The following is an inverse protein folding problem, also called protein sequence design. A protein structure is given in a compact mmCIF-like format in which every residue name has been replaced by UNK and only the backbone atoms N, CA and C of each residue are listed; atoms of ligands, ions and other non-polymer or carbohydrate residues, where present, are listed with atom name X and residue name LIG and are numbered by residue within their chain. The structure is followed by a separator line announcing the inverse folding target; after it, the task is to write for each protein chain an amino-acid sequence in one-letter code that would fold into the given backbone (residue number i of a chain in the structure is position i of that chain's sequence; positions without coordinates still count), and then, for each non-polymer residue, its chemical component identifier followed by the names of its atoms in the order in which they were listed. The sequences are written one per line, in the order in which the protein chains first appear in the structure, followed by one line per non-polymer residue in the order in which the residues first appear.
data_IF_579842727406
#
_entry.id   IF_579842727406
#
_cell.length_a   1.000
_cell.length_b   1.000
_cell.length_c   1.000
_cell.angle_alpha   90.00
_cell.angle_beta   90.00
_cell.angle_gamma   90.00
#
_symmetry.space_group_name_H-M   'P 1'
#
loop_
_entity.id
_entity.type
_entity.pdbx_description
1 polymer ?
#
# COMPACT_ATOMS: atom_id res chain seq x y z
N UNK A 1 51.22 -41.59 -38.62
CA UNK A 1 50.78 -39.67 -38.45
C UNK A 1 50.27 -40.38 -37.32
N UNK A 2 49.62 -39.30 -36.17
CA UNK A 2 49.13 -38.80 -35.16
C UNK A 2 48.35 -39.88 -34.13
N UNK A 3 49.11 -39.78 -33.00
CA UNK A 3 48.60 -39.27 -31.90
C UNK A 3 47.61 -40.64 -30.98
N UNK A 4 48.09 -41.18 -29.95
CA UNK A 4 47.91 -40.57 -28.51
C UNK A 4 47.19 -40.22 -27.91
N UNK A 5 46.19 -40.80 -26.54
CA UNK A 5 46.35 -41.53 -25.60
C UNK A 5 44.78 -41.48 -24.87
N UNK A 6 45.13 -41.98 -23.67
CA UNK A 6 44.10 -41.83 -22.25
C UNK A 6 43.26 -41.67 -22.25
N UNK A 7 42.33 -41.70 -21.39
CA UNK A 7 42.48 -42.99 -20.65
C UNK A 7 41.15 -43.46 -19.61
N UNK A 8 41.00 -44.37 -19.00
CA UNK A 8 39.83 -44.82 -17.91
C UNK A 8 40.18 -44.43 -16.84
N UNK A 9 38.77 -43.51 -15.99
CA UNK A 9 38.81 -43.43 -14.34
C UNK A 9 37.66 -43.37 -13.80
N UNK A 10 37.64 -44.69 -13.25
CA UNK A 10 36.47 -45.17 -12.48
C UNK A 10 36.44 -44.02 -10.80
N UNK A 11 35.40 -43.46 -10.43
CA UNK A 11 35.41 -43.23 -9.03
C UNK A 11 34.14 -42.88 -8.67
N UNK A 12 34.12 -43.97 -7.79
CA UNK A 12 32.84 -44.23 -6.32
C UNK A 12 32.51 -43.13 -5.53
N UNK A 13 31.87 -42.71 -5.13
CA UNK A 13 31.41 -42.51 -3.86
C UNK A 13 31.42 -41.49 -2.91
N UNK A 14 30.05 -41.30 -2.65
CA UNK A 14 30.25 -39.87 -1.02
C UNK A 14 29.42 -38.82 -0.92
N UNK A 15 27.82 -38.65 -0.70
CA UNK A 15 27.60 -37.65 0.36
C UNK A 15 27.29 -36.49 -0.07
N UNK A 16 26.68 -35.37 -0.33
CA UNK A 16 25.52 -34.77 0.98
C UNK A 16 24.16 -35.01 0.23
N UNK A 17 23.03 -35.77 0.84
CA UNK A 17 21.82 -35.13 1.13
C UNK A 17 21.99 -33.55 1.60
N UNK A 18 21.97 -32.66 0.70
CA UNK A 18 21.54 -31.31 0.96
C UNK A 18 19.77 -31.62 1.68
N UNK A 19 19.94 -31.85 3.08
CA UNK A 19 19.03 -30.96 3.58
C UNK A 19 18.76 -29.96 3.40
N UNK A 20 18.18 -29.12 2.66
CA UNK A 20 17.17 -27.91 2.09
C UNK A 20 16.55 -27.67 3.30
N UNK A 21 17.38 -27.09 4.06
CA UNK A 21 16.12 -26.26 5.44
C UNK A 21 15.40 -25.88 4.72
N UNK A 22 13.99 -25.84 4.96
CA UNK A 22 12.71 -25.15 4.61
C UNK A 22 13.27 -24.49 6.16
N UNK A 23 13.96 -23.48 5.92
CA UNK A 23 13.49 -22.09 6.60
C UNK A 23 12.06 -22.15 6.15
N UNK A 24 11.13 -21.98 6.95
CA UNK A 24 9.61 -21.20 6.79
C UNK A 24 9.99 -19.76 6.76
N UNK A 25 10.15 -19.34 5.69
CA UNK A 25 9.96 -17.83 5.61
C UNK A 25 8.91 -17.18 5.92
N UNK A 26 8.87 -16.96 7.55
CA UNK A 26 7.69 -16.15 7.99
C UNK A 26 7.18 -15.23 7.28
N UNK A 27 5.80 -15.43 6.16
CA UNK A 27 5.58 -14.70 5.66
C UNK A 27 5.13 -13.32 5.99
N UNK A 28 5.74 -12.64 5.89
CA UNK A 28 5.92 -11.03 6.06
C UNK A 28 4.79 -10.48 6.05
N UNK A 29 3.93 -9.87 7.30
CA UNK A 29 3.18 -9.16 7.36
C UNK A 29 2.75 -8.29 5.77
N UNK A 30 1.29 -8.69 5.26
CA UNK A 30 1.52 -7.85 4.18
C UNK A 30 0.62 -6.60 4.60
N UNK A 31 1.41 -5.79 4.34
CA UNK A 31 0.98 -3.98 4.86
C UNK A 31 0.66 -3.13 3.36
N UNK A 32 0.77 -3.84 2.27
CA UNK A 32 0.71 -3.13 1.00
C UNK A 32 -0.41 -1.67 1.00
N UNK A 33 -1.60 -2.62 1.88
CA UNK A 33 -2.97 -1.78 1.33
C UNK A 33 -3.33 -0.80 2.39
N UNK A 34 -1.71 -0.74 3.64
CA UNK A 34 -2.15 -0.63 5.04
C UNK A 34 -2.36 1.49 4.40
N UNK A 35 -3.43 2.17 5.17
CA UNK A 35 -3.37 3.28 5.47
C UNK A 35 -2.68 4.56 5.68
N UNK A 36 -1.25 4.13 5.72
CA UNK A 36 -0.04 5.21 6.29
C UNK A 36 -0.36 6.42 6.09
N UNK A 37 -0.95 7.04 4.69
CA UNK A 37 -1.27 8.39 4.30
C UNK A 37 -2.46 9.01 4.81
N UNK A 38 -2.19 10.27 4.43
CA UNK A 38 -3.26 11.54 4.98
C UNK A 38 -3.56 11.99 3.41
N UNK A 39 -4.87 12.74 3.73
CA UNK A 39 -4.96 13.95 2.14
C UNK A 39 -5.86 14.47 3.10
N UNK A 40 -6.20 15.81 2.95
CA UNK A 40 -6.71 17.46 3.74
C UNK A 40 -8.04 16.73 4.11
N UNK A 41 -8.63 15.98 2.90
CA UNK A 41 -10.00 16.13 2.77
C UNK A 41 -11.22 14.62 3.13
N UNK A 42 -10.06 13.54 3.49
CA UNK A 42 -10.66 12.19 4.17
C UNK A 42 -9.94 11.25 4.93
N UNK A 43 -8.84 12.43 5.61
CA UNK A 43 -8.00 11.89 7.12
C UNK A 43 -6.92 10.72 5.86
N UNK A 44 -7.25 9.37 6.77
CA UNK A 44 -5.93 8.43 6.49
C UNK A 44 -6.39 7.66 4.89
N UNK A 45 -5.61 7.59 3.98
CA UNK A 45 -6.06 6.84 2.84
C UNK A 45 -4.96 5.41 2.49
N UNK A 46 -5.45 4.94 1.95
CA UNK A 46 -4.67 3.56 1.39
C UNK A 46 -3.41 4.17 0.65
N UNK A 47 -2.24 3.57 0.26
CA UNK A 47 -1.74 4.14 -1.00
C UNK A 47 -2.03 4.68 -1.90
N UNK A 48 -1.53 5.47 -2.43
CA UNK A 48 -2.30 6.05 -3.73
C UNK A 48 -1.15 5.85 -5.05
N UNK A 49 -0.41 5.49 -5.18
CA UNK A 49 0.70 4.59 -5.80
C UNK A 49 1.12 3.31 -5.50
N UNK A 50 1.41 2.26 -6.32
CA UNK A 50 1.82 1.29 -6.36
C UNK A 50 2.78 1.38 -5.10
N UNK A 51 2.85 0.29 -4.26
CA UNK A 51 4.39 -0.12 -3.56
C UNK A 51 4.75 1.12 -2.75
N UNK A 52 3.67 2.31 -2.53
CA UNK A 52 4.00 3.87 -1.88
C UNK A 52 4.50 3.28 -0.69
N UNK A 53 3.87 2.36 0.36
CA UNK A 53 4.16 1.76 1.70
C UNK A 53 5.60 0.90 1.97
N UNK A 54 6.14 0.18 0.61
CA UNK A 54 7.56 -0.07 0.85
C UNK A 54 8.88 0.89 1.56
N UNK A 55 8.18 2.62 0.63
CA UNK A 55 9.57 3.01 1.29
C UNK A 55 9.81 3.68 2.83
N UNK A 56 8.64 2.66 3.46
CA UNK A 56 9.15 3.15 5.21
C UNK A 56 10.33 2.01 5.51
N UNK A 57 10.14 1.42 4.54
CA UNK A 57 11.55 0.33 5.05
C UNK A 57 11.25 -0.54 6.12
N UNK A 58 9.92 -0.63 6.68
CA UNK A 58 9.65 -1.06 7.77
C UNK A 58 10.34 -2.64 8.22
N UNK A 59 10.76 -2.82 8.90
CA UNK A 59 11.39 -4.02 9.93
C UNK A 59 9.92 -4.58 9.64
N UNK A 60 11.02 -5.98 9.68
CA UNK A 60 9.62 -7.89 9.94
C UNK A 60 8.32 -7.45 11.05
N UNK A 61 9.69 -7.04 12.37
CA UNK A 61 9.11 -6.84 13.64
C UNK A 61 8.06 -5.63 13.66
N UNK A 62 8.59 -4.35 13.16
CA UNK A 62 7.36 -3.44 12.90
C UNK A 62 5.97 -3.83 11.99
N UNK A 63 6.68 -4.44 11.18
CA UNK A 63 5.32 -5.18 10.23
C UNK A 63 4.55 -5.91 10.84
N UNK A 64 4.88 -6.97 11.79
CA UNK A 64 3.96 -7.52 12.27
C UNK A 64 3.21 -7.43 13.48
N UNK A 65 4.15 -6.07 14.31
CA UNK A 65 3.72 -4.92 15.28
C UNK A 65 2.06 -4.58 14.90
N UNK A 66 2.17 -4.26 13.61
CA UNK A 66 1.36 -3.08 12.92
C UNK A 66 0.13 -4.04 12.36
N UNK A 67 0.52 -5.06 11.95
CA UNK A 67 -0.49 -6.07 11.82
C UNK A 67 -1.28 -6.59 13.03
N UNK A 68 -0.85 -6.57 14.15
CA UNK A 68 -1.25 -7.24 14.78
C UNK A 68 -2.23 -6.30 15.65
N UNK A 69 -1.67 -4.55 15.79
CA UNK A 69 -2.78 -3.54 16.07
C UNK A 69 -4.20 -3.30 15.20
N UNK A 70 -3.44 -3.74 13.99
CA UNK A 70 -4.85 -4.09 12.61
C UNK A 70 -5.73 -4.82 13.07
N UNK A 71 -5.23 -6.22 13.37
CA UNK A 71 -6.14 -7.25 13.76
C UNK A 71 -6.85 -7.20 15.27
N UNK A 72 -6.12 -6.88 16.34
CA UNK A 72 -6.83 -6.34 17.47
C UNK A 72 -7.99 -5.66 17.42
N UNK A 73 -7.59 -4.01 16.65
CA UNK A 73 -9.03 -3.14 16.24
C UNK A 73 -9.90 -3.93 15.16
N UNK A 74 -9.63 -5.14 14.34
CA UNK A 74 -10.57 -5.77 14.20
C UNK A 74 -11.41 -6.85 15.15
N UNK A 75 -10.77 -7.26 15.49
CA UNK A 75 -10.99 -8.26 16.30
C UNK A 75 -12.07 -7.78 17.32
N UNK A 76 -12.05 -6.30 17.90
CA UNK A 76 -12.71 -5.45 18.81
C UNK A 76 -14.23 -5.98 18.76
N UNK A 77 -15.12 -6.15 19.54
CA UNK A 77 -16.35 -6.50 19.32
C UNK A 77 -17.27 -5.36 18.96
N UNK A 78 -16.75 -4.27 19.84
CA UNK A 78 -17.17 -3.09 19.84
C UNK A 78 -17.30 -2.83 18.14
N UNK A 79 -15.95 -3.08 17.75
CA UNK A 79 -15.54 -2.08 16.03
C UNK A 79 -16.94 -3.16 15.21
N UNK A 80 -16.91 -4.46 15.41
CA UNK A 80 -17.72 -5.64 14.94
C UNK A 80 -18.80 -5.28 14.99
N UNK A 81 -19.43 -4.83 15.90
CA UNK A 81 -21.03 -4.29 16.28
C UNK A 81 -21.27 -3.12 15.13
N UNK A 82 -20.35 -2.31 15.72
CA UNK A 82 -20.35 -1.02 14.56
C UNK A 82 -19.90 -0.76 12.75
N UNK A 83 -19.83 -1.90 12.79
CA UNK A 83 -19.01 -2.18 11.07
C UNK A 83 -20.34 -2.65 10.68
N UNK A 84 -21.02 -3.81 11.33
CA UNK A 84 -22.22 -4.45 11.51
C UNK A 84 -23.88 -3.36 11.40
N UNK A 85 -23.64 -2.00 11.65
CA UNK A 85 -24.44 -1.50 11.56
C UNK A 85 -24.32 -0.74 10.05
N UNK A 86 -25.18 -1.55 8.94
CA UNK A 86 -24.92 -0.99 7.69
C UNK A 86 -25.46 -0.16 7.28
N UNK A 87 -24.56 1.26 6.46
CA UNK A 87 -25.50 2.21 5.98
C UNK A 87 -27.29 2.16 5.21
N UNK A 88 -27.06 0.48 4.93
CA UNK A 88 -28.80 0.07 3.75
C UNK A 88 -29.62 -0.04 4.92
N UNK A 89 -29.29 -0.76 6.37
CA UNK A 89 -30.12 -0.82 7.28
C UNK A 89 -30.91 0.46 7.60
N UNK A 90 -32.58 0.42 6.76
CA UNK A 90 -33.49 1.12 7.11
C UNK A 90 -34.12 1.58 8.94
N UNK A 91 -33.78 0.50 9.48
CA UNK A 91 -34.15 0.15 11.00
C UNK A 91 -32.83 0.86 11.61
N UNK A 92 -31.96 1.10 11.38
CA UNK A 92 -30.84 1.98 12.07
C UNK A 92 -30.91 3.25 12.12
N UNK A 93 -31.03 3.96 13.30
CA UNK A 93 -31.78 5.18 13.67
C UNK A 93 -29.93 6.19 13.35
N UNK A 94 -30.58 7.49 13.43
CA UNK A 94 -29.13 8.20 12.71
C UNK A 94 -28.44 8.33 14.50
N UNK A 95 -28.48 8.83 15.54
CA UNK A 95 -28.22 8.37 16.91
C UNK A 95 -27.37 7.20 16.93
N UNK A 96 -27.87 5.49 16.36
CA UNK A 96 -27.16 4.55 16.52
C UNK A 96 -25.73 4.92 15.11
N UNK A 97 -25.99 4.93 13.87
CA UNK A 97 -25.08 5.51 13.11
C UNK A 97 -23.50 6.05 13.57
N UNK A 98 -24.44 6.90 14.31
CA UNK A 98 -23.72 8.41 14.94
C UNK A 98 -22.69 7.95 15.94
N UNK A 99 -23.45 6.92 16.92
CA UNK A 99 -22.30 6.19 17.81
C UNK A 99 -21.42 5.39 17.43
N UNK A 100 -22.12 4.58 15.80
CA UNK A 100 -21.13 2.98 15.48
C UNK A 100 -19.81 4.16 14.75
N UNK A 101 -20.09 5.55 14.42
CA UNK A 101 -18.96 6.36 13.46
C UNK A 101 -18.15 6.76 14.51
N UNK A 102 -18.66 7.14 15.58
CA UNK A 102 -17.67 7.30 17.21
C UNK A 102 -16.64 6.12 17.83
N UNK A 103 -16.97 5.14 17.42
CA UNK A 103 -16.34 4.22 17.90
C UNK A 103 -15.50 3.24 16.89
N UNK A 104 -15.74 3.37 15.98
CA UNK A 104 -14.84 3.75 14.70
C UNK A 104 -13.86 4.25 14.80
N UNK A 105 -13.97 5.67 14.40
CA UNK A 105 -13.27 6.81 14.65
C UNK A 105 -12.13 6.58 16.04
N UNK A 106 -13.01 6.57 17.36
CA UNK A 106 -11.83 5.98 18.23
C UNK A 106 -10.90 5.00 18.58
N UNK A 107 -11.96 3.58 17.40
CA UNK A 107 -10.91 2.85 17.81
C UNK A 107 -9.93 2.89 16.70
N UNK A 108 -9.98 3.77 15.86
CA UNK A 108 -9.22 3.96 14.56
C UNK A 108 -8.07 5.03 15.14
N UNK A 109 -7.92 6.06 15.78
CA UNK A 109 -7.02 6.45 16.57
C UNK A 109 -6.33 6.13 17.62
N UNK A 110 -6.80 4.94 18.51
CA UNK A 110 -6.18 4.15 19.22
C UNK A 110 -4.84 3.48 18.32
N UNK A 111 -5.57 2.72 17.72
CA UNK A 111 -4.50 2.04 16.45
C UNK A 111 -3.89 2.92 15.96
N UNK A 112 -4.07 4.23 15.77
CA UNK A 112 -2.58 5.32 14.91
C UNK A 112 -1.77 5.03 16.38
N UNK A 113 -1.63 5.49 17.49
CA UNK A 113 -1.61 5.90 18.93
C UNK A 113 -0.61 4.69 19.30
N UNK A 114 -0.88 3.69 18.94
CA UNK A 114 0.10 2.74 19.03
C UNK A 114 1.17 2.27 17.62
N UNK A 115 0.33 2.24 16.44
CA UNK A 115 1.53 2.59 15.27
C UNK A 115 2.17 3.67 15.38
N UNK A 116 2.14 4.47 15.71
CA UNK A 116 2.94 5.82 16.28
C UNK A 116 4.17 5.58 17.03
N UNK A 117 3.66 4.24 18.19
CA UNK A 117 4.77 4.30 19.29
C UNK A 117 5.93 3.29 18.36
N UNK A 118 5.24 2.60 17.05
CA UNK A 118 5.97 1.10 16.56
C UNK A 118 7.38 2.49 15.64
N UNK A 119 6.50 2.97 14.72
CA UNK A 119 7.52 3.75 14.11
C UNK A 119 8.32 4.81 14.52
N UNK A 120 9.97 4.69 13.78
CA UNK A 120 10.90 5.35 13.92
C UNK A 120 10.65 7.18 13.98
N UNK A 121 11.16 7.65 14.81
CA UNK A 121 11.19 9.20 14.02
C UNK A 121 11.57 9.70 12.42
N UNK A 122 12.38 8.88 11.88
CA UNK A 122 12.69 8.90 10.65
C UNK A 122 11.42 8.87 10.03
N UNK A 123 11.12 7.46 10.01
CA UNK A 123 9.72 6.93 9.44
C UNK A 123 8.83 7.82 9.66
N UNK A 124 8.16 8.40 10.53
CA UNK A 124 7.28 9.36 10.82
C UNK A 124 7.83 10.67 10.19
N UNK A 125 8.99 10.86 10.13
CA UNK A 125 9.48 12.72 9.33
C UNK A 125 9.40 12.48 7.63
N UNK A 126 9.54 10.98 7.69
CA UNK A 126 9.20 10.39 5.79
C UNK A 126 7.67 10.46 5.43
N UNK A 127 6.95 10.04 6.52
CA UNK A 127 5.11 10.04 6.22
C UNK A 127 5.22 11.29 6.22
N UNK A 128 5.32 12.67 6.88
CA UNK A 128 5.19 13.86 7.15
C UNK A 128 5.61 14.43 5.37
N UNK A 129 6.81 13.80 5.06
CA UNK A 129 7.36 15.08 4.11
C UNK A 129 6.78 13.87 2.55
N UNK A 130 6.34 13.09 2.41
CA UNK A 130 5.65 12.35 1.73
C UNK A 130 4.35 12.82 1.31
N UNK A 131 3.26 13.14 2.49
CA UNK A 131 2.02 13.79 2.48
C UNK A 131 2.23 15.36 2.02
N UNK A 132 3.17 15.66 2.80
CA UNK A 132 3.48 17.64 1.92
C UNK A 132 3.37 17.59 0.32
N UNK A 133 4.33 16.36 -0.15
CA UNK A 133 4.86 16.66 -1.55
C UNK A 133 3.35 16.29 -2.15
N UNK A 134 2.14 15.47 -2.22
CA UNK A 134 1.26 14.78 -1.86
C UNK A 134 0.19 15.97 -2.47
N UNK A 135 -0.11 16.68 -0.89
CA UNK A 135 -0.69 18.16 -0.92
C UNK A 135 -0.33 19.30 -1.96
N UNK A 136 1.00 19.47 -2.00
CA UNK A 136 1.57 20.34 -3.04
C UNK A 136 1.23 19.72 -4.79
N UNK A 137 1.52 18.84 -4.76
CA UNK A 137 0.65 18.21 -6.02
C UNK A 137 -0.62 18.44 -6.34
N UNK A 138 -1.16 18.46 -5.81
CA UNK A 138 -3.10 18.24 -5.44
C UNK A 138 -3.53 19.46 -5.64
N UNK A 139 -2.55 20.83 -4.82
CA UNK A 139 -3.01 22.02 -4.99
C UNK A 139 -2.24 22.13 -5.65
N UNK A 140 -1.65 22.38 -6.98
CA UNK A 140 -0.53 22.67 -8.09
C UNK A 140 -1.75 22.01 -9.13
N UNK A 141 -1.93 20.66 -9.15
CA UNK A 141 -2.92 20.54 -10.58
C UNK A 141 -3.80 20.78 -10.29
N UNK A 142 -4.63 21.08 -8.85
CA UNK A 142 -5.40 21.76 -9.03
C UNK A 142 -5.93 23.22 -8.98
N UNK A 143 -5.21 24.09 -9.28
CA UNK A 143 -4.99 25.53 -9.70
C UNK A 143 -4.84 25.03 -11.14
N UNK A 144 -3.79 24.69 -12.09
CA UNK A 144 -4.22 24.19 -13.21
C UNK A 144 -5.31 23.87 -14.01
N UNK A 145 -5.80 22.83 -13.12
CA UNK A 145 -7.19 22.15 -14.12
C UNK A 145 -8.76 23.36 -13.52
N UNK A 146 -8.69 23.54 -12.62
CA UNK A 146 -9.58 24.62 -12.33
C UNK A 146 -10.32 25.69 -13.19
N UNK A 147 -9.64 26.07 -14.33
CA UNK A 147 -10.21 26.85 -15.56
C UNK A 147 -10.59 25.52 -16.82
N UNK A 148 -9.76 24.39 -16.52
CA UNK A 148 -10.46 23.55 -17.79
C UNK A 148 -11.27 22.98 -17.22
N UNK A 149 -12.15 22.80 -15.79
CA UNK A 149 -12.96 22.53 -15.46
C UNK A 149 -14.34 23.24 -15.85
N UNK A 150 -13.71 24.58 -15.18
CA UNK A 150 -15.63 26.18 -15.30
C UNK A 150 -15.50 25.70 -17.07
N UNK A 151 -14.52 25.54 -17.55
CA UNK A 151 -15.04 25.74 -19.75
C UNK A 151 -15.56 24.87 -19.98
N UNK A 152 -15.98 23.63 -19.69
CA UNK A 152 -16.53 22.54 -20.33
C UNK A 152 -17.93 22.35 -20.43
N UNK A 153 -18.38 23.03 -19.94
CA UNK A 153 -19.84 23.25 -19.19
C UNK A 153 -20.42 21.51 -18.57
N UNK A 154 -22.05 21.59 -19.08
CA UNK A 154 -22.39 19.91 -18.54
C UNK A 154 -22.21 19.20 -19.23
N UNK A 155 -20.70 19.16 -19.90
CA UNK A 155 -20.31 17.91 -21.04
C UNK A 155 -19.93 16.43 -19.88
N UNK A 156 -20.13 15.48 -19.67
CA UNK A 156 -20.09 14.61 -18.75
C UNK A 156 -18.45 13.54 -19.34
N UNK A 157 -18.79 13.47 -21.17
CA UNK A 157 -17.28 13.09 -21.52
C UNK A 157 -16.32 13.84 -21.30
N UNK A 158 -16.38 15.20 -21.65
CA UNK A 158 -15.58 16.22 -21.74
C UNK A 158 -15.15 16.36 -19.94
N UNK A 159 -15.87 15.91 -19.22
CA UNK A 159 -15.61 16.17 -17.79
C UNK A 159 -14.30 15.13 -17.07
N UNK A 160 -15.36 13.78 -18.27
CA UNK A 160 -14.30 12.42 -17.55
C UNK A 160 -12.86 12.56 -18.17
N UNK A 161 -12.68 13.62 -19.24
CA UNK A 161 -11.64 13.34 -19.74
C UNK A 161 -10.70 14.48 -18.87
N UNK A 162 -10.96 15.31 -18.63
CA UNK A 162 -10.15 16.58 -18.12
C UNK A 162 -10.15 15.82 -16.41
N UNK A 163 -11.16 15.10 -15.98
CA UNK A 163 -10.73 14.13 -14.91
C UNK A 163 -9.76 13.27 -14.72
N UNK A 164 -9.27 12.54 -15.99
CA UNK A 164 -8.32 11.29 -16.01
C UNK A 164 -7.13 12.47 -16.54
N UNK A 165 -7.18 13.28 -17.16
CA UNK A 165 -5.82 14.42 -17.40
C UNK A 165 -5.02 14.89 -16.13
N UNK A 166 -6.28 15.44 -15.34
CA UNK A 166 -6.00 15.56 -13.83
C UNK A 166 -5.10 14.62 -13.12
N UNK A 167 -5.83 13.47 -12.65
CA UNK A 167 -5.32 12.48 -12.21
C UNK A 167 -4.31 12.26 -12.52
N UNK A 168 -3.21 11.69 -14.07
CA UNK A 168 -2.30 11.55 -14.72
C UNK A 168 -1.30 12.70 -14.41
N UNK A 169 -1.78 14.39 -14.30
CA UNK A 169 -0.76 15.29 -14.23
C UNK A 169 -0.06 15.28 -12.45
N UNK A 170 -1.37 15.09 -11.95
CA UNK A 170 -1.49 14.77 -10.22
C UNK A 170 -0.09 13.60 -9.74
N UNK A 171 -0.37 12.50 -10.50
CA UNK A 171 0.69 11.35 -10.27
C UNK A 171 1.64 11.42 -10.83
N UNK A 172 2.07 12.29 -11.73
CA UNK A 172 3.38 12.67 -12.31
C UNK A 172 4.17 13.84 -11.50
N UNK A 173 3.48 14.78 -11.14
CA UNK A 173 3.70 15.91 -10.10
C UNK A 173 4.54 15.01 -8.89
N UNK A 174 2.94 13.93 -8.23
CA UNK A 174 3.42 13.87 -6.97
C UNK A 174 4.98 13.01 -7.25
N UNK A 175 4.70 12.17 -8.11
CA UNK A 175 6.26 11.21 -8.11
C UNK A 175 7.71 11.98 -8.54
N UNK A 176 7.60 12.99 -9.38
CA UNK A 176 8.38 14.20 -9.44
C UNK A 176 9.18 14.23 -8.15
N UNK A 177 8.43 14.65 -7.39
CA UNK A 177 8.49 15.28 -5.80
C UNK A 177 9.08 14.08 -5.41
N UNK A 178 8.48 13.14 -5.39
CA UNK A 178 8.56 12.10 -4.72
C UNK A 178 10.30 11.55 -4.53
N UNK A 179 10.44 11.38 -5.85
CA UNK A 179 12.29 10.95 -6.47
C UNK A 179 13.03 12.24 -6.04
N UNK A 180 12.97 13.57 -5.63
CA UNK A 180 13.57 14.26 -4.21
C UNK A 180 13.55 13.83 -3.05
N UNK A 181 12.81 13.24 -2.44
CA UNK A 181 12.94 13.26 -1.32
C UNK A 181 13.33 12.20 -0.86
N UNK A 182 13.07 10.54 -1.72
CA UNK A 182 13.58 9.31 -1.30
C UNK A 182 15.40 8.97 -1.71
N UNK A 183 15.54 8.23 -0.90
CA UNK A 183 16.94 7.89 -1.25
C UNK A 183 16.75 6.90 -2.31
N UNK A 184 17.80 6.20 -2.88
CA UNK A 184 18.48 5.24 -3.50
C UNK A 184 17.71 3.92 -3.04
N UNK A 185 17.67 3.44 -1.93
CA UNK A 185 17.32 1.90 -1.11
C UNK A 185 15.73 2.56 -1.06
N UNK A 186 15.37 3.70 -0.98
CA UNK A 186 13.74 3.65 -0.59
C UNK A 186 13.08 3.47 -2.11
N UNK A 187 13.70 4.22 -3.29
CA UNK A 187 13.70 4.10 -4.32
C UNK A 187 13.09 2.16 -5.35
N UNK A 188 14.32 1.51 -4.56
CA UNK A 188 14.34 1.07 -5.11
C UNK A 188 13.29 -0.20 -4.59
N UNK A 189 12.84 0.34 -2.77
CA UNK A 189 12.13 -0.68 -2.47
C UNK A 189 10.36 -0.10 -3.02
N UNK A 190 10.29 0.95 -3.71
CA UNK A 190 9.52 1.65 -4.39
C UNK A 190 8.92 0.44 -5.14
N UNK A 191 10.33 0.52 -6.31
CA UNK A 191 9.47 -0.28 -7.17
C UNK A 191 9.38 -1.45 -7.44
N UNK A 192 10.09 -2.53 -6.40
CA UNK A 192 10.39 -3.36 -6.35
C UNK A 192 8.83 -3.66 -6.22
N UNK A 193 8.52 -3.20 -4.96
CA UNK A 193 6.60 -3.15 -4.21
C UNK A 193 6.26 -3.02 -5.54
N UNK A 194 5.57 -1.89 -6.27
CA UNK A 194 4.97 -1.83 -7.34
C UNK A 194 5.16 -2.90 -8.60
N UNK A 195 5.98 -3.70 -8.80
CA UNK A 195 5.82 -4.36 -9.46
C UNK A 195 5.16 -6.17 -8.98
N UNK A 196 5.71 -6.11 -7.46
CA UNK A 196 5.19 -7.12 -6.99
C UNK A 196 3.50 -7.13 -7.15
N UNK A 197 2.90 -5.40 -6.30
CA UNK A 197 1.58 -5.35 -6.27
C UNK A 197 1.04 -5.46 -7.90
N UNK A 198 1.16 -4.92 -9.01
CA UNK A 198 0.51 -5.40 -10.44
C UNK A 198 1.59 -6.27 -10.73
N UNK A 199 1.45 -7.69 -10.04
CA UNK A 199 1.75 -8.69 -10.84
C UNK A 199 0.90 -9.66 -9.69
N UNK A 200 0.48 -9.35 -8.20
CA UNK A 200 -0.38 -9.94 -7.25
C UNK A 200 -1.93 -9.52 -8.13
N UNK A 201 -2.00 -8.55 -8.18
CA UNK A 201 -3.18 -7.86 -8.65
C UNK A 201 -3.86 -8.66 -10.39
N UNK A 202 -2.37 -8.90 -10.78
CA UNK A 202 -2.93 -9.30 -12.51
C UNK A 202 -3.38 -10.81 -11.98
N UNK A 203 -3.06 -11.60 -11.41
CA UNK A 203 -2.91 -12.44 -11.17
C UNK A 203 -4.27 -12.90 -10.76
N UNK A 204 -4.57 -11.97 -9.73
CA UNK A 204 -6.14 -12.32 -8.78
C UNK A 204 -6.98 -11.98 -9.77
N UNK A 205 -6.75 -11.10 -11.19
CA UNK A 205 -7.80 -10.94 -11.85
C UNK A 205 -7.87 -12.15 -12.60
N UNK A 206 -6.82 -12.91 -13.15
CA UNK A 206 -6.94 -13.98 -13.70
C UNK A 206 -7.66 -15.06 -12.55
N UNK A 207 -7.75 -15.70 -11.73
CA UNK A 207 -8.18 -16.75 -10.82
C UNK A 207 -9.60 -16.36 -10.68
N UNK A 208 -10.18 -14.81 -10.92
CA UNK A 208 -11.51 -14.48 -11.10
C UNK A 208 -12.06 -14.54 -12.32
N UNK A 209 -11.46 -14.67 -13.44
CA UNK A 209 -11.97 -14.91 -14.68
C UNK A 209 -12.09 -16.87 -15.44
N UNK A 210 -11.61 -17.17 -14.61
CA UNK A 210 -11.87 -18.95 -14.34
C UNK A 210 -12.41 -19.39 -13.84
N UNK A 211 -12.89 -18.63 -12.87
CA UNK A 211 -14.12 -19.15 -11.80
C UNK A 211 -15.60 -18.83 -12.06
N UNK A 212 -15.84 -18.16 -13.21
CA UNK A 212 -16.34 -17.69 -14.03
C UNK A 212 -17.34 -18.68 -14.88
#
# INVERSE_FOLDING_TARGET
MKTRSFLTLLLVGCTTLAALGAESKLKRADLSGFPFWSSPKRGFVPPFIPGLNATLQLTDAQAEQIAKAQSDMGNDESVKAARSLSKSDTSVTAEQREKARATMDAATARMREQIATILTPEQKTLIEKINAVYAAASEETGIVYADKFASIKADPEARKRIQEEKNQDMEEQFLSKLDGILNESQKAALAQAAEAEIQRNAKAAATKKTAK
#
